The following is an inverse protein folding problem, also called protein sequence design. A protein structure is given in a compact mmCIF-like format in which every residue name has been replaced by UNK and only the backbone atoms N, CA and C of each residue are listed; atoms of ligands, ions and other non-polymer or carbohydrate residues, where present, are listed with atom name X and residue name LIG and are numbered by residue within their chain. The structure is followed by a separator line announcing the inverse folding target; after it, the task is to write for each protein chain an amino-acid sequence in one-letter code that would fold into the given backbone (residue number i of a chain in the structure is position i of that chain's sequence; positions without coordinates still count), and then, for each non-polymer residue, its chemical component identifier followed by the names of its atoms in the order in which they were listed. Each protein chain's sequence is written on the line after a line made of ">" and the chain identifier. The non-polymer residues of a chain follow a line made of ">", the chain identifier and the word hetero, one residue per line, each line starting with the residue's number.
data_IF_096959502461
#
_entry.id   IF_096959502461
#
_cell.length_a   1.000
_cell.length_b   1.000
_cell.length_c   1.000
_cell.angle_alpha   90.00
_cell.angle_beta   90.00
_cell.angle_gamma   90.00
#
_symmetry.space_group_name_H-M   'P 1'
#
loop_
_entity.id
_entity.type
_entity.pdbx_description
1 polymer ?
#
# COMPACT_ATOMS: atom_id res chain seq x y z
N UNK A 1 -54.27 -44.33 0.39
CA UNK A 1 -53.22 -44.05 0.60
C UNK A 1 -52.00 -43.38 -0.59
N UNK A 2 -52.07 -42.06 -0.07
CA UNK A 2 -50.69 -41.47 -0.76
C UNK A 2 -49.34 -40.84 -0.12
N UNK A 3 -48.98 -41.36 -0.22
CA UNK A 3 -47.68 -40.94 0.50
C UNK A 3 -46.97 -39.18 -0.13
N UNK A 4 -46.91 -38.51 1.08
CA UNK A 4 -46.47 -37.08 0.84
C UNK A 4 -44.88 -36.54 0.48
N UNK A 5 -44.60 -36.30 -0.33
CA UNK A 5 -42.89 -35.99 -1.00
C UNK A 5 -43.19 -34.75 -0.70
N UNK A 6 -42.12 -34.50 1.33
CA UNK A 6 -41.83 -33.48 1.19
C UNK A 6 -39.76 -33.39 0.85
N UNK A 7 -40.24 -32.86 -0.11
CA UNK A 7 -38.69 -32.25 -0.59
C UNK A 7 -38.29 -30.37 0.59
N UNK A 8 -37.14 -31.01 1.00
CA UNK A 8 -36.87 -30.02 2.31
C UNK A 8 -35.97 -28.87 1.43
N UNK A 9 -37.22 -28.13 1.69
CA UNK A 9 -37.01 -26.42 1.04
C UNK A 9 -35.25 -26.25 1.93
N UNK A 10 -34.02 -26.81 2.53
CA UNK A 10 -33.10 -26.18 2.84
C UNK A 10 -32.12 -26.39 1.86
N UNK A 11 -32.14 -27.89 1.00
CA UNK A 11 -30.98 -27.11 -0.48
C UNK A 11 -31.37 -27.12 -1.11
N UNK A 12 -32.42 -25.87 -1.80
CA UNK A 12 -32.74 -24.70 -2.71
C UNK A 12 -31.86 -23.21 -2.52
N UNK A 13 -31.96 -23.48 -0.79
CA UNK A 13 -31.12 -21.98 -0.45
C UNK A 13 -29.99 -22.46 -0.55
N UNK A 14 -28.74 -23.57 -0.34
CA UNK A 14 -27.32 -23.50 -0.42
C UNK A 14 -27.09 -23.61 -1.75
N UNK A 15 -28.21 -23.58 -2.96
CA UNK A 15 -27.84 -23.87 -3.94
C UNK A 15 -27.56 -22.15 -4.76
N UNK A 16 -28.19 -21.28 -3.76
CA UNK A 16 -28.71 -19.88 -4.95
C UNK A 16 -27.30 -19.09 -4.15
N UNK A 17 -26.79 -19.54 -3.05
CA UNK A 17 -25.66 -18.76 -2.47
C UNK A 17 -24.22 -19.02 -3.35
N UNK A 18 -24.59 -20.37 -3.98
CA UNK A 18 -23.11 -20.39 -4.78
C UNK A 18 -22.91 -19.42 -6.09
N UNK A 19 -24.21 -19.33 -6.64
CA UNK A 19 -24.27 -18.55 -7.52
C UNK A 19 -24.53 -17.02 -8.05
N UNK A 20 -24.31 -16.80 -6.75
CA UNK A 20 -23.77 -15.20 -6.76
C UNK A 20 -22.58 -14.59 -7.04
N UNK A 21 -21.53 -15.45 -6.56
CA UNK A 21 -20.10 -14.83 -6.51
C UNK A 21 -19.30 -14.68 -8.08
N UNK A 22 -20.44 -15.16 -9.44
CA UNK A 22 -19.77 -15.01 -10.78
C UNK A 22 -19.94 -13.56 -11.19
N UNK A 23 -20.08 -12.99 -10.86
CA UNK A 23 -20.50 -11.18 -11.66
C UNK A 23 -19.91 -10.01 -11.31
N UNK A 24 -19.42 -9.91 -9.71
CA UNK A 24 -18.59 -8.38 -9.34
C UNK A 24 -17.67 -8.78 -9.85
N UNK A 25 -16.87 -7.86 -10.52
CA UNK A 25 -15.11 -7.91 -10.76
C UNK A 25 -14.87 -7.76 -9.29
N UNK A 26 -14.32 -9.16 -9.20
CA UNK A 26 -13.18 -9.70 -8.03
C UNK A 26 -11.66 -8.82 -8.26
N UNK A 27 -11.43 -7.79 -7.57
CA UNK A 27 -10.20 -7.64 -7.29
C UNK A 27 -9.73 -8.79 -6.43
N UNK A 28 -8.69 -9.78 -6.58
CA UNK A 28 -8.25 -10.72 -5.87
C UNK A 28 -7.93 -10.34 -4.34
N UNK A 29 -9.18 -10.31 -3.61
CA UNK A 29 -8.49 -10.75 -1.93
C UNK A 29 -7.12 -11.31 -1.40
N UNK A 30 -6.82 -12.17 -2.57
CA UNK A 30 -5.81 -13.20 -2.32
C UNK A 30 -4.97 -12.12 -2.47
N UNK A 31 -3.98 -11.20 -2.97
CA UNK A 31 -3.44 -10.10 -3.20
C UNK A 31 -3.43 -9.62 -1.92
N UNK A 32 -4.22 -9.29 -1.18
CA UNK A 32 -4.12 -8.46 0.39
C UNK A 32 -4.27 -9.30 1.07
N UNK A 33 -4.12 -10.67 1.63
CA UNK A 33 -4.19 -11.90 2.63
C UNK A 33 -2.58 -12.00 2.43
N UNK A 34 -2.14 -12.14 1.37
CA UNK A 34 -0.43 -12.57 1.05
C UNK A 34 0.31 -11.79 2.12
N UNK A 35 0.70 -10.14 1.94
CA UNK A 35 0.41 -9.43 2.09
C UNK A 35 0.51 -9.87 4.02
N UNK A 36 -0.48 -10.22 4.50
CA UNK A 36 -0.79 -9.93 5.90
C UNK A 36 0.07 -11.77 6.23
N UNK A 37 0.13 -12.69 5.64
CA UNK A 37 0.40 -13.84 6.19
C UNK A 37 1.74 -14.46 5.99
N UNK A 38 2.77 -13.57 5.44
CA UNK A 38 4.12 -13.61 5.01
C UNK A 38 4.67 -12.50 5.38
N UNK A 39 4.37 -11.64 6.48
CA UNK A 39 5.33 -10.79 6.59
C UNK A 39 6.18 -10.76 7.55
N UNK A 40 7.23 -11.17 7.88
CA UNK A 40 8.34 -12.12 8.80
C UNK A 40 8.56 -11.32 9.81
N UNK A 41 7.85 -9.42 10.15
CA UNK A 41 8.00 -8.32 11.23
C UNK A 41 7.15 -9.43 12.24
N UNK A 42 7.53 -8.92 13.64
CA UNK A 42 6.76 -9.34 14.56
C UNK A 42 5.12 -8.44 14.20
N UNK A 43 4.07 -9.79 14.22
CA UNK A 43 2.80 -9.62 13.81
C UNK A 43 2.45 -7.62 14.84
N UNK A 44 3.16 -7.00 16.08
CA UNK A 44 2.97 -6.29 16.75
C UNK A 44 3.30 -4.79 15.81
N UNK A 45 4.76 -4.51 15.04
CA UNK A 45 4.85 -4.03 13.94
C UNK A 45 4.26 -3.79 13.08
N UNK A 46 3.32 -4.53 12.61
CA UNK A 46 2.45 -4.32 11.28
C UNK A 46 1.32 -3.70 11.42
N UNK A 47 0.93 -4.25 12.99
CA UNK A 47 -0.69 -3.00 13.86
C UNK A 47 -0.14 -1.98 14.32
N UNK A 48 1.37 -1.75 14.22
CA UNK A 48 1.23 -0.68 15.09
C UNK A 48 1.65 0.70 13.81
N UNK A 49 2.32 0.13 12.86
CA UNK A 49 2.51 0.80 11.40
C UNK A 49 1.23 1.39 11.02
N UNK A 50 0.43 0.12 10.76
CA UNK A 50 -1.21 0.36 10.33
C UNK A 50 -1.57 1.17 11.00
N UNK A 51 -1.57 1.70 12.73
CA UNK A 51 -2.70 2.12 13.38
C UNK A 51 -1.95 3.66 13.11
N UNK A 52 -0.80 4.02 13.05
CA UNK A 52 0.27 5.52 12.70
C UNK A 52 -0.35 5.71 11.49
N UNK A 53 -0.35 4.77 10.90
CA UNK A 53 -0.87 5.45 9.62
C UNK A 53 -2.06 6.20 9.36
N UNK A 54 -2.77 5.31 9.80
CA UNK A 54 -4.45 5.89 10.05
C UNK A 54 -4.59 6.99 10.88
N UNK A 55 -3.84 7.06 11.86
CA UNK A 55 -3.92 8.20 12.75
C UNK A 55 -3.39 9.64 12.51
N UNK A 56 -1.45 9.55 11.94
CA UNK A 56 -1.54 10.69 11.07
C UNK A 56 -2.12 11.17 9.70
N UNK A 57 -2.79 10.10 8.69
CA UNK A 57 -3.58 10.33 7.83
C UNK A 57 -5.32 10.93 8.28
N UNK A 58 -5.61 10.88 9.30
CA UNK A 58 -7.06 11.20 9.87
C UNK A 58 -6.34 12.88 10.71
N UNK A 59 -5.67 13.03 11.05
CA UNK A 59 -4.62 14.07 11.88
C UNK A 59 -4.53 15.31 10.57
N UNK A 60 -4.04 14.68 9.49
CA UNK A 60 -3.93 15.31 8.18
C UNK A 60 -5.43 16.13 7.64
N UNK A 61 -6.18 15.27 7.61
CA UNK A 61 -7.40 15.29 6.64
C UNK A 61 -8.29 16.27 7.86
N UNK A 62 -7.87 16.47 9.12
CA UNK A 62 -8.73 16.90 10.25
C UNK A 62 -8.43 18.70 10.08
N UNK A 63 -7.24 18.24 9.86
CA UNK A 63 -6.52 19.86 9.92
C UNK A 63 -7.05 20.74 8.50
N UNK A 64 -7.82 21.45 9.23
CA UNK A 64 -8.48 22.82 8.24
C UNK A 64 -7.33 23.43 7.53
N UNK A 65 -6.42 24.04 8.00
CA UNK A 65 -5.32 24.87 7.12
C UNK A 65 -4.48 24.00 6.41
N UNK A 66 -4.28 22.64 5.75
CA UNK A 66 -4.16 22.26 4.95
C UNK A 66 -5.43 21.36 3.85
N UNK A 67 -5.48 22.10 2.70
CA UNK A 67 -6.84 22.00 2.07
C UNK A 67 -5.75 21.84 0.88
N UNK A 68 -6.41 21.61 -0.52
CA UNK A 68 -6.66 20.97 -1.97
C UNK A 68 -5.27 20.02 -1.92
N UNK A 69 -5.20 19.11 -1.03
CA UNK A 69 -3.49 18.12 -0.93
C UNK A 69 -3.86 17.04 -1.80
N UNK A 70 -3.49 16.04 -1.90
CA UNK A 70 -3.07 14.38 -2.51
C UNK A 70 -1.85 14.08 -1.64
N UNK A 71 -1.93 14.02 -0.77
CA UNK A 71 -0.88 13.33 0.39
C UNK A 71 -1.28 11.78 0.79
N UNK A 72 -0.29 10.98 0.40
CA UNK A 72 -0.12 9.61 0.99
C UNK A 72 0.64 9.41 1.81
N UNK A 73 0.22 8.80 3.03
CA UNK A 73 1.26 8.58 4.00
C UNK A 73 1.36 6.88 4.22
N UNK A 74 2.71 6.24 3.78
CA UNK A 74 2.77 4.90 4.42
C UNK A 74 4.07 4.64 5.40
N UNK A 75 3.37 3.69 6.60
CA UNK A 75 4.64 3.01 7.39
C UNK A 75 5.05 2.28 7.59
N UNK A 76 6.25 2.06 7.51
CA UNK A 76 7.10 0.98 7.31
C UNK A 76 8.39 0.86 8.78
N UNK A 77 7.98 -0.11 9.60
CA UNK A 77 9.11 0.23 10.68
C UNK A 77 9.32 0.89 11.48
N UNK A 78 8.29 1.87 11.63
CA UNK A 78 8.24 3.33 12.32
C UNK A 78 8.38 4.83 11.17
N UNK A 79 9.42 3.89 10.15
CA UNK A 79 9.44 4.94 9.17
C UNK A 79 8.38 5.82 8.46
N UNK A 80 8.00 6.68 8.29
CA UNK A 80 6.70 6.83 7.60
C UNK A 80 7.51 7.96 6.62
N UNK A 81 6.68 7.54 5.09
CA UNK A 81 7.19 7.86 3.97
C UNK A 81 5.88 8.81 3.76
N UNK A 82 5.80 9.97 3.33
CA UNK A 82 5.20 11.33 2.67
C UNK A 82 5.32 11.25 1.20
N UNK A 83 4.15 11.09 0.83
CA UNK A 83 3.86 11.36 -1.14
C UNK A 83 2.91 12.11 -1.18
N UNK A 84 2.96 12.43 -2.41
CA UNK A 84 2.01 13.27 -3.44
C UNK A 84 2.53 15.04 -3.20
N UNK A 85 1.16 15.91 -3.48
CA UNK A 85 1.14 16.59 -3.96
C UNK A 85 0.58 17.80 -3.12
N UNK A 86 0.99 19.10 -2.94
CA UNK A 86 0.38 20.11 -2.29
C UNK A 86 0.73 21.55 -2.73
N UNK A 87 -0.56 22.66 -2.66
CA UNK A 87 -0.53 23.68 -3.59
C UNK A 87 0.92 24.48 -2.16
N UNK A 88 0.99 24.37 -1.16
CA UNK A 88 2.16 25.28 -0.79
C UNK A 88 3.29 24.94 -0.03
N UNK A 89 4.61 25.46 0.69
CA UNK A 89 4.94 24.87 1.60
C UNK A 89 4.67 24.90 3.00
N UNK A 90 3.77 25.84 3.18
CA UNK A 90 3.16 25.53 4.74
C UNK A 90 2.06 24.14 4.80
N UNK A 91 1.63 24.16 4.10
CA UNK A 91 0.78 22.81 3.83
C UNK A 91 1.98 21.64 4.16
N UNK A 92 3.29 21.62 3.13
CA UNK A 92 4.66 20.59 3.86
C UNK A 92 4.53 20.51 5.13
N UNK A 93 4.73 21.81 5.89
CA UNK A 93 5.76 21.88 7.14
C UNK A 93 4.37 21.65 7.86
N UNK A 94 3.32 21.84 7.82
CA UNK A 94 2.19 21.29 8.57
C UNK A 94 2.44 19.94 8.61
N UNK A 95 2.23 19.21 7.39
CA UNK A 95 2.16 17.45 7.54
C UNK A 95 3.09 16.76 8.30
N UNK A 96 4.71 17.85 8.31
CA UNK A 96 5.95 16.90 8.67
C UNK A 96 5.99 17.05 9.95
N UNK A 97 5.30 18.55 10.27
CA UNK A 97 5.10 18.52 11.76
C UNK A 97 3.61 17.37 12.37
N UNK A 98 2.76 17.14 12.11
CA UNK A 98 2.22 16.25 12.24
C UNK A 98 2.60 14.53 12.01
N UNK A 99 3.34 14.48 11.07
CA UNK A 99 3.48 13.41 11.00
C UNK A 99 5.17 13.24 12.17
N UNK A 100 6.03 14.24 12.44
CA UNK A 100 7.13 13.60 13.56
C UNK A 100 6.64 14.03 15.01
N UNK A 101 5.39 14.61 15.13
CA UNK A 101 4.81 14.66 16.57
C UNK A 101 3.73 13.40 17.12
N UNK A 102 3.92 12.43 15.95
CA UNK A 102 3.07 11.32 16.16
C UNK A 102 4.32 10.22 16.86
N UNK A 103 3.73 9.89 18.39
CA UNK A 103 4.62 9.05 19.38
C UNK A 103 5.71 8.15 18.42
N UNK A 104 5.00 6.97 17.63
CA UNK A 104 5.76 6.13 16.92
C UNK A 104 6.62 5.92 16.04
N UNK A 105 6.55 7.06 15.04
CA UNK A 105 7.31 7.81 14.18
C UNK A 105 8.91 7.80 14.88
N UNK A 106 9.56 7.26 13.73
CA UNK A 106 10.74 6.95 14.10
C UNK A 106 11.60 7.69 13.06
N UNK A 107 11.03 8.10 11.82
CA UNK A 107 11.65 8.95 11.22
C UNK A 107 10.50 9.50 9.58
N UNK A 108 10.65 10.30 9.57
CA UNK A 108 10.02 10.94 8.10
C UNK A 108 10.81 10.94 6.80
N UNK A 109 10.23 10.34 6.13
CA UNK A 109 10.83 10.65 4.50
C UNK A 109 9.85 11.80 3.85
N UNK A 110 10.27 12.51 3.51
CA UNK A 110 9.80 13.56 2.76
C UNK A 110 9.90 13.31 1.18
N UNK A 111 8.59 13.03 0.38
CA UNK A 111 8.66 13.06 -0.67
C UNK A 111 7.61 14.05 -1.99
N UNK A 112 6.66 14.82 -0.27
CA UNK A 112 5.66 15.92 -1.09
C UNK A 112 6.30 16.52 -1.83
N UNK A 113 5.22 17.03 -3.14
CA UNK A 113 6.25 17.83 -4.21
C UNK A 113 5.21 18.98 -3.80
N UNK A 114 5.57 20.34 -4.29
CA UNK A 114 4.93 21.82 -4.48
C UNK A 114 3.67 21.30 -6.14
N UNK A 115 3.00 21.18 -6.06
CA UNK A 115 1.93 21.29 -7.77
C UNK A 115 0.51 21.11 -7.26
N UNK A 116 -0.16 21.15 -7.85
CA UNK A 116 -1.57 21.08 -7.96
C UNK A 116 -2.01 19.57 -8.26
N UNK A 117 -3.22 19.49 -7.84
CA UNK A 117 -3.40 17.71 -7.53
C UNK A 117 -3.35 17.27 -8.83
N UNK A 118 -2.77 15.60 -8.98
CA UNK A 118 -2.39 14.73 -9.40
C UNK A 118 -3.89 13.91 -9.86
N UNK A 119 -4.24 14.16 -11.67
CA UNK A 119 -5.76 13.75 -11.94
C UNK A 119 -6.18 11.98 -11.64
N UNK A 120 -7.25 11.56 -11.74
CA UNK A 120 -7.38 10.36 -11.30
C UNK A 120 -6.71 9.67 -12.37
N UNK A 121 -6.62 10.07 -13.55
CA UNK A 121 -5.80 8.77 -14.73
C UNK A 121 -4.71 8.70 -13.90
N UNK A 122 -3.75 9.06 -13.56
CA UNK A 122 -2.26 9.15 -13.10
C UNK A 122 -2.32 8.28 -12.39
N UNK A 123 -3.27 8.55 -10.99
CA UNK A 123 -3.10 7.49 -9.62
C UNK A 123 -3.94 6.13 -10.33
N UNK A 124 -4.82 5.42 -11.20
CA UNK A 124 -5.04 4.85 -11.60
C UNK A 124 -3.42 4.21 -11.65
N UNK A 125 -2.81 4.40 -12.86
CA UNK A 125 -1.77 3.81 -13.68
C UNK A 125 -0.94 3.95 -12.51
N UNK A 126 -0.72 4.55 -11.00
CA UNK A 126 0.53 4.24 -10.05
C UNK A 126 0.04 3.00 -9.69
N UNK A 127 -1.38 3.08 -9.27
CA UNK A 127 -1.76 1.85 -8.94
C UNK A 127 -1.73 0.29 -9.63
N UNK A 128 -1.67 0.67 -10.93
CA UNK A 128 -1.41 -0.37 -11.91
C UNK A 128 0.20 -0.78 -11.99
N UNK A 129 0.93 -0.17 -11.94
CA UNK A 129 2.18 0.14 -11.55
C UNK A 129 2.78 -0.93 -10.46
N UNK A 130 2.50 -0.68 -9.65
CA UNK A 130 2.68 -0.96 -8.51
C UNK A 130 2.00 -2.48 -8.26
N UNK A 131 0.83 -2.87 -8.88
CA UNK A 131 0.81 -4.62 -9.06
C UNK A 131 1.68 -4.73 -10.05
N UNK A 132 2.07 -4.37 -11.25
CA UNK A 132 3.32 -5.15 -11.91
C UNK A 132 4.59 -5.42 -11.48
N UNK A 133 5.46 -4.37 -10.50
CA UNK A 133 5.90 -4.27 -9.54
C UNK A 133 6.48 -5.49 -8.28
N UNK A 134 5.48 -5.43 -7.81
CA UNK A 134 4.82 -6.35 -6.36
C UNK A 134 5.43 -7.72 -7.47
N UNK A 135 4.41 -8.46 -8.74
CA UNK A 135 4.89 -9.25 -9.50
C UNK A 135 5.55 -9.82 -9.97
N UNK A 136 6.51 -8.58 -10.40
CA UNK A 136 8.16 -8.81 -10.55
C UNK A 136 8.97 -9.24 -9.40
N UNK A 137 8.94 -8.46 -8.31
CA UNK A 137 9.37 -8.99 -7.15
C UNK A 137 9.12 -10.55 -6.61
N UNK A 138 8.04 -10.75 -7.00
CA UNK A 138 7.54 -12.25 -6.53
C UNK A 138 8.26 -13.20 -7.56
N UNK A 139 7.97 -13.20 -8.81
CA UNK A 139 8.18 -13.93 -9.87
C UNK A 139 9.65 -13.87 -10.15
N UNK A 140 10.14 -12.79 -9.57
CA UNK A 140 11.81 -13.58 -9.31
C UNK A 140 12.49 -14.27 -9.35
N UNK A 141 12.27 -14.62 -7.66
CA UNK A 141 12.29 -15.49 -6.75
C UNK A 141 13.88 -15.07 -6.14
N UNK A 142 14.28 -13.97 -6.02
CA UNK A 142 15.94 -14.25 -5.92
C UNK A 142 15.97 -13.14 -4.49
N UNK A 143 14.75 -12.95 -3.98
CA UNK A 143 14.25 -11.55 -3.32
C UNK A 143 12.91 -12.35 -2.40
N UNK A 144 13.10 -12.21 -1.22
CA UNK A 144 11.44 -12.12 -0.41
C UNK A 144 11.05 -10.68 -0.64
N UNK A 145 9.90 -11.20 -1.64
CA UNK A 145 8.93 -9.87 -1.68
C UNK A 145 8.25 -9.19 -0.44
N UNK A 146 8.21 -9.83 0.04
CA UNK A 146 7.03 -9.44 1.98
C UNK A 146 8.10 -8.62 2.73
N UNK A 147 9.45 -8.55 2.24
CA UNK A 147 10.08 -7.59 3.02
C UNK A 147 10.25 -6.22 2.58
N UNK A 148 9.63 -6.25 1.44
CA UNK A 148 9.44 -4.83 0.57
C UNK A 148 7.98 -4.20 0.77
N UNK A 149 8.03 -2.79 1.30
CA UNK A 149 6.77 -2.09 0.82
C UNK A 149 6.82 -1.61 -0.29
N UNK A 150 6.12 -1.82 -1.56
CA UNK A 150 6.24 -0.38 -2.63
C UNK A 150 5.22 0.03 -2.85
N UNK A 151 5.65 1.41 -2.66
CA UNK A 151 4.43 2.51 -3.09
C UNK A 151 4.85 3.12 -4.50
N UNK A 152 3.64 3.67 -5.23
CA UNK A 152 4.26 4.11 -6.70
C UNK A 152 3.26 6.04 -6.30
N UNK A 153 4.68 6.80 -7.00
CA UNK A 153 3.64 7.79 -6.93
C UNK A 153 4.40 8.60 -8.19
N UNK A 154 3.85 9.01 -9.05
CA UNK A 154 3.85 9.93 -10.65
C UNK A 154 5.12 8.59 -11.23
N UNK A 155 4.57 7.53 -11.29
CA UNK A 155 5.65 6.30 -12.09
C UNK A 155 6.46 6.41 -11.40
N UNK A 156 7.06 7.09 -9.92
CA UNK A 156 8.24 6.96 -9.53
C UNK A 156 8.26 5.72 -8.38
N UNK A 157 8.70 4.39 -8.02
CA UNK A 157 8.86 3.65 -6.99
C UNK A 157 9.56 3.78 -6.03
N UNK A 158 8.77 3.88 -4.57
CA UNK A 158 9.59 4.05 -3.34
C UNK A 158 9.61 2.91 -3.14
N UNK A 159 11.12 1.69 -2.46
CA UNK A 159 11.14 0.85 -1.85
C UNK A 159 11.14 0.97 -0.43
N UNK A 160 10.47 1.00 0.37
CA UNK A 160 10.46 0.51 1.75
C UNK A 160 11.10 -0.76 2.10
N UNK A 161 11.68 -1.15 3.31
CA UNK A 161 12.38 -2.44 4.08
C UNK A 161 13.13 -2.74 4.79
N UNK A 162 13.42 -3.77 5.69
CA UNK A 162 14.69 -3.45 6.26
C UNK A 162 14.81 -4.79 5.67
N UNK A 163 16.18 -4.73 4.88
CA UNK A 163 17.14 -5.72 4.34
C UNK A 163 18.39 -5.43 4.27
N UNK A 164 18.71 -6.93 3.52
CA UNK A 164 20.32 -6.91 3.62
C UNK A 164 20.58 -5.68 2.12
N UNK A 165 22.04 -5.23 1.92
CA UNK A 165 22.55 -4.45 0.82
C UNK A 165 22.27 -5.38 -0.15
N UNK A 166 23.02 -6.90 -0.29
CA UNK A 166 22.28 -7.47 -1.66
C UNK A 166 21.01 -7.57 -1.70
N UNK A 167 20.15 -8.28 -0.87
CA UNK A 167 18.69 -8.14 -1.19
C UNK A 167 18.30 -6.21 -1.56
N UNK A 168 18.75 -5.26 -1.43
CA UNK A 168 18.23 -3.84 -1.75
C UNK A 168 18.59 -3.41 -2.83
N UNK A 169 20.31 -4.36 -3.95
CA UNK A 169 20.49 -4.06 -5.11
C UNK A 169 19.79 -4.88 -5.70
N UNK A 170 19.53 -6.58 -5.46
CA UNK A 170 18.67 -7.07 -6.51
C UNK A 170 17.37 -6.21 -6.64
N UNK A 171 16.29 -6.45 -5.64
CA UNK A 171 14.98 -5.37 -5.84
C UNK A 171 15.36 -4.51 -6.49
N UNK A 172 16.29 -3.17 -6.69
CA UNK A 172 15.85 -2.05 -7.45
C UNK A 172 16.27 -2.58 -8.68
N UNK A 173 17.78 -3.95 -9.14
CA UNK A 173 17.27 -4.18 -10.14
C UNK A 173 16.18 -4.69 -11.08
N UNK A 174 15.19 -5.45 -10.05
CA UNK A 174 14.07 -6.14 -10.50
C UNK A 174 13.14 -4.59 -11.13
N UNK A 175 13.18 -4.04 -9.85
CA UNK A 175 12.01 -2.80 -9.89
C UNK A 175 12.34 -2.32 -11.23
N UNK A 176 13.54 -2.06 -11.53
CA UNK A 176 14.00 -1.21 -12.71
C UNK A 176 13.70 -1.35 -14.26
N UNK A 177 14.03 -2.82 -14.03
CA UNK A 177 13.22 -3.51 -14.98
C UNK A 177 11.51 -3.72 -15.75
N UNK A 178 11.05 -3.04 -15.07
CA UNK A 178 9.38 -3.45 -14.88
C UNK A 178 9.16 -1.81 -15.74
N UNK A 179 8.53 -1.92 -17.53
CA UNK A 179 8.41 -1.15 -18.07
C UNK A 179 7.26 -0.27 -17.46
N UNK A 180 7.47 1.12 -17.51
CA UNK A 180 6.87 2.33 -17.04
C UNK A 180 7.02 2.85 -16.02
N UNK A 181 7.77 2.03 -15.18
CA UNK A 181 8.68 2.37 -13.75
C UNK A 181 9.92 3.86 -14.25
N UNK A 182 9.08 5.39 -14.13
CA UNK A 182 10.49 6.15 -14.22
C UNK A 182 11.43 6.18 -13.57
N UNK A 183 11.31 5.94 -12.42
CA UNK A 183 12.72 6.10 -10.84
C UNK A 183 12.29 5.42 -10.01
N UNK A 184 13.00 4.73 -9.25
CA UNK A 184 13.51 3.78 -8.30
C UNK A 184 13.90 4.40 -6.86
N UNK A 185 13.44 4.55 -5.87
CA UNK A 185 13.49 5.29 -5.12
C UNK A 185 13.92 4.61 -3.25
N UNK A 186 14.95 4.71 -3.05
CA UNK A 186 15.83 3.72 -2.09
C UNK A 186 15.05 4.39 -0.27
N UNK A 187 13.87 3.39 0.31
CA UNK A 187 13.86 4.12 1.59
C UNK A 187 13.79 2.76 2.52
N UNK A 188 15.37 2.23 2.48
CA UNK A 188 15.87 1.07 3.18
C UNK A 188 16.54 1.18 4.39
N UNK A 189 16.03 0.30 5.38
CA UNK A 189 16.86 0.45 6.63
C UNK A 189 17.54 -1.05 6.21
N UNK A 190 19.41 -1.05 6.37
CA UNK A 190 19.98 -2.27 6.29
C UNK A 190 20.20 -2.70 7.67
N UNK A 191 20.28 -4.31 7.95
CA UNK A 191 20.31 -5.17 8.45
C UNK A 191 22.30 -5.14 8.51
#
# INVERSE_FOLDING_TARGET
>A
MTPSSHTPLKSICLLLLAGSILAGGCVPVSLLAIDVVRDEREPRAYWQDNKAEMDIRFSIYRNKTISDTNVSVTIWNAVVLLTGEVPDQQAIDRILDIAKSHHYTRQVVNRIELAGRTNMASRGNDSWLTGRVKTALVVSGTVDPTRFKVVTERANVYLMGLVTSAEATEAVLIVRSVPGVVRVIKVFEYL
#
